data_IF_262420511902
#
_entry.id   IF_262420511902
#
_cell.length_a   1.000
_cell.length_b   1.000
_cell.length_c   1.000
_cell.angle_alpha   90.00
_cell.angle_beta   90.00
_cell.angle_gamma   90.00
#
_symmetry.space_group_name_H-M   'P 1'
#
loop_
_entity.id
_entity.type
_entity.pdbx_description
1 polymer ?
#
# COMPACT_ATOMS: atom_id res chain seq x y z
N UNK A 1 0.67 9.07 29.12
CA UNK A 1 -0.64 9.33 28.53
C UNK A 1 -0.62 8.56 27.52
N UNK A 2 -1.00 7.02 27.39
CA UNK A 2 -1.39 6.52 26.69
C UNK A 2 -2.25 6.56 25.63
N UNK A 3 -2.19 6.38 24.37
CA UNK A 3 -3.01 6.37 23.60
C UNK A 3 -3.91 5.15 23.40
N UNK A 4 -5.04 4.52 23.88
CA UNK A 4 -5.49 3.75 23.57
C UNK A 4 -5.89 3.49 22.00
N UNK A 5 -5.31 2.87 21.26
CA UNK A 5 -6.47 2.61 19.76
C UNK A 5 -7.24 1.75 20.29
N UNK A 6 -8.32 2.24 20.35
CA UNK A 6 -9.62 1.30 20.38
C UNK A 6 -9.31 0.60 18.81
N UNK A 7 -9.23 -0.46 18.99
CA UNK A 7 -9.66 -1.80 18.09
C UNK A 7 -10.93 -1.42 17.23
N UNK A 8 -10.79 -0.66 15.87
CA UNK A 8 -11.84 -1.01 15.11
C UNK A 8 -12.33 -2.35 15.14
N UNK A 9 -13.48 -2.28 15.96
CA UNK A 9 -14.69 -3.38 16.09
C UNK A 9 -14.94 -4.24 14.95
N UNK A 10 -13.92 -5.51 15.13
CA UNK A 10 -14.51 -6.43 14.01
C UNK A 10 -15.66 -6.34 14.14
N UNK A 11 -16.42 -6.58 12.97
CA UNK A 11 -18.13 -6.55 12.80
C UNK A 11 -18.62 -7.84 12.89
N UNK A 12 -19.32 -7.89 13.65
CA UNK A 12 -20.19 -9.07 14.72
C UNK A 12 -20.35 -9.99 13.47
N UNK A 13 -21.14 -9.23 12.79
CA UNK A 13 -21.89 -9.99 11.25
C UNK A 13 -20.46 -10.82 10.18
N UNK A 14 -21.36 -12.11 9.74
CA UNK A 14 -20.08 -12.68 9.11
C UNK A 14 -20.85 -12.48 7.58
N UNK A 15 -20.23 -11.60 7.26
CA UNK A 15 -20.68 -11.41 5.99
C UNK A 15 -19.86 -12.50 4.83
N UNK A 16 -19.19 -13.18 5.03
CA UNK A 16 -18.25 -14.56 4.60
C UNK A 16 -18.69 -15.61 3.96
N UNK A 17 -20.23 -15.98 5.21
CA UNK A 17 -21.19 -17.00 5.14
C UNK A 17 -22.06 -16.43 4.53
N UNK A 18 -22.48 -15.45 4.40
CA UNK A 18 -23.88 -14.66 3.42
C UNK A 18 -23.58 -14.70 1.83
N UNK A 19 -22.16 -13.67 1.96
CA UNK A 19 -22.03 -13.78 0.63
C UNK A 19 -21.00 -14.24 -0.28
N UNK A 20 -20.90 -15.24 -0.66
CA UNK A 20 -20.30 -16.66 -1.50
C UNK A 20 -19.77 -16.00 -3.45
N UNK A 21 -19.41 -16.57 -3.77
CA UNK A 21 -18.67 -16.40 -4.94
C UNK A 21 -19.43 -18.09 -5.60
N UNK A 22 -19.64 -17.82 -6.48
CA UNK A 22 -20.96 -18.93 -7.40
C UNK A 22 -19.84 -20.36 -7.55
N UNK A 23 -18.01 -20.34 -7.96
CA UNK A 23 -16.99 -20.70 -7.71
C UNK A 23 -15.88 -20.58 -6.85
N UNK A 24 -14.90 -21.52 -6.43
CA UNK A 24 -13.88 -21.27 -5.69
C UNK A 24 -12.67 -20.45 -5.76
N UNK A 25 -13.12 -19.07 -6.18
CA UNK A 25 -11.99 -18.09 -6.60
C UNK A 25 -10.90 -17.53 -5.57
N UNK A 26 -9.64 -17.81 -6.01
CA UNK A 26 -8.38 -17.44 -5.26
C UNK A 26 -7.88 -15.95 -5.95
N UNK A 27 -7.46 -15.62 -4.81
CA UNK A 27 -6.87 -14.26 -4.98
C UNK A 27 -5.27 -14.33 -4.83
N UNK A 28 -4.91 -13.94 -6.05
CA UNK A 28 -3.13 -13.68 -6.09
C UNK A 28 -2.84 -12.84 -5.69
N UNK A 29 -1.59 -13.09 -4.83
CA UNK A 29 -1.17 -11.98 -4.40
C UNK A 29 0.12 -11.44 -4.79
N UNK A 30 0.84 -10.27 -4.49
CA UNK A 30 2.31 -9.23 -5.39
C UNK A 30 3.03 -10.53 -5.15
N UNK A 31 3.16 -11.31 -3.94
CA UNK A 31 4.54 -12.25 -3.61
C UNK A 31 4.50 -13.49 -4.54
N UNK A 32 3.50 -13.85 -5.20
CA UNK A 32 2.26 -15.02 -5.51
C UNK A 32 1.87 -15.94 -5.04
N UNK A 33 1.66 -15.60 -3.80
CA UNK A 33 0.46 -16.64 -2.85
C UNK A 33 -0.58 -16.08 -3.06
N UNK A 34 -1.63 -17.42 -3.13
CA UNK A 34 -2.84 -17.55 -3.59
C UNK A 34 -3.71 -18.30 -1.91
N UNK A 35 -4.48 -17.23 -1.97
CA UNK A 35 -5.57 -17.21 -1.13
C UNK A 35 -7.48 -17.41 -1.13
N UNK A 36 -7.89 -18.23 -0.79
CA UNK A 36 -9.16 -17.95 -1.21
C UNK A 36 -9.90 -17.05 -1.25
N UNK A 37 -11.08 -16.48 -1.94
CA UNK A 37 -11.83 -15.04 -1.87
C UNK A 37 -12.28 -15.36 -0.23
N UNK A 38 -12.44 -13.81 0.22
CA UNK A 38 -13.32 -13.91 1.66
C UNK A 38 -14.16 -12.84 1.18
N UNK A 39 -15.14 -12.22 0.95
CA UNK A 39 -15.92 -10.99 1.78
C UNK A 39 -16.02 -10.19 2.55
N UNK A 40 -15.50 -10.73 3.45
CA UNK A 40 -14.81 -10.42 5.06
C UNK A 40 -14.18 -9.32 4.91
N UNK A 41 -12.86 -9.97 4.12
CA UNK A 41 -11.79 -9.25 4.18
C UNK A 41 -12.14 -8.33 3.27
N UNK A 42 -12.98 -7.62 2.67
CA UNK A 42 -13.16 -6.94 1.54
C UNK A 42 -14.33 -5.52 3.08
N UNK A 43 -15.30 -6.67 3.60
CA UNK A 43 -15.85 -5.65 4.95
C UNK A 43 -14.74 -5.03 5.67
N UNK A 44 -13.39 -6.01 6.17
CA UNK A 44 -12.64 -5.26 6.80
C UNK A 44 -11.40 -4.42 6.47
N UNK A 45 -11.38 -4.26 5.05
CA UNK A 45 -10.46 -3.47 4.69
C UNK A 45 -11.43 -2.16 4.15
N UNK A 46 -12.74 -1.90 3.97
CA UNK A 46 -13.59 -0.91 3.48
C UNK A 46 -13.27 -0.09 4.57
N UNK A 47 -13.72 -1.06 5.36
CA UNK A 47 -14.06 -0.26 6.99
C UNK A 47 -13.04 0.67 8.04
N UNK A 48 -11.46 -0.14 7.66
CA UNK A 48 -10.56 0.72 7.96
C UNK A 48 -10.37 1.74 7.29
N UNK A 49 -11.15 2.20 5.61
CA UNK A 49 -10.93 2.82 4.65
C UNK A 49 -11.71 4.02 5.35
N UNK A 50 -12.95 3.82 5.76
CA UNK A 50 -14.05 4.48 6.33
C UNK A 50 -13.51 5.66 7.63
N UNK A 51 -12.90 4.43 8.96
CA UNK A 51 -12.71 4.81 9.42
C UNK A 51 -11.34 5.88 9.40
N UNK A 52 -10.52 6.33 8.70
CA UNK A 52 -9.43 6.76 8.14
C UNK A 52 -10.32 8.32 7.18
N UNK A 53 -11.39 8.20 6.81
CA UNK A 53 -12.39 8.77 6.27
C UNK A 53 -12.99 9.53 7.22
N UNK A 54 -12.97 9.57 7.95
CA UNK A 54 -14.05 9.21 9.73
C UNK A 54 -15.46 9.46 9.27
N UNK A 55 -15.66 8.59 8.62
CA UNK A 55 -17.33 8.31 8.51
C UNK A 55 -17.35 6.38 8.83
N UNK A 56 -18.47 6.16 8.62
CA UNK A 56 -18.70 4.72 8.84
C UNK A 56 -20.27 4.47 8.06
N UNK A 57 -20.20 2.65 7.24
CA UNK A 57 -21.31 2.58 6.65
C UNK A 57 -21.96 2.16 7.49
N UNK A 58 -23.06 2.05 6.77
CA UNK A 58 -24.57 1.65 7.71
C UNK A 58 -24.34 -0.02 7.26
N UNK A 59 -25.37 -0.93 7.69
CA UNK A 59 -25.37 -2.08 6.90
C UNK A 59 -26.11 -2.48 5.54
N UNK A 60 -27.10 -1.60 5.32
CA UNK A 60 -27.10 -1.17 3.85
C UNK A 60 -25.87 -1.37 3.00
N UNK A 61 -25.48 -0.51 3.16
CA UNK A 61 -24.16 0.24 2.61
C UNK A 61 -23.16 -1.24 2.43
N UNK A 62 -22.51 -2.03 3.35
CA UNK A 62 -21.77 -2.45 3.87
C UNK A 62 -22.22 -3.96 2.85
N UNK A 63 -23.83 -4.41 2.93
CA UNK A 63 -24.29 -5.65 2.01
C UNK A 63 -24.67 -4.96 0.62
N UNK A 64 -24.40 -3.61 -0.09
CA UNK A 64 -24.40 -3.52 -1.25
C UNK A 64 -23.32 -3.62 -1.87
N UNK A 65 -22.04 -2.83 -0.99
CA UNK A 65 -20.69 -3.11 -1.49
C UNK A 65 -20.06 -5.03 -1.58
N UNK A 66 -20.80 -6.03 -0.30
CA UNK A 66 -20.96 -7.21 -0.97
C UNK A 66 -21.46 -8.01 -2.05
N UNK A 67 -22.43 -7.26 -2.14
CA UNK A 67 -23.62 -7.86 -3.41
C UNK A 67 -22.56 -7.69 -4.64
N UNK A 68 -22.08 -6.61 -4.47
CA UNK A 68 -21.54 -5.93 -6.00
C UNK A 68 -20.12 -6.56 -6.54
N UNK A 69 -19.43 -6.82 -5.21
CA UNK A 69 -18.15 -7.08 -5.15
C UNK A 69 -18.24 -8.91 -5.79
N UNK A 70 -19.05 -9.56 -5.04
CA UNK A 70 -19.23 -10.68 -5.29
C UNK A 70 -19.80 -11.23 -7.00
N UNK A 71 -20.86 -10.20 -7.10
CA UNK A 71 -21.01 -10.07 -8.45
C UNK A 71 -20.21 -10.13 -9.41
N UNK A 72 -19.63 -8.90 -9.12
CA UNK A 72 -18.17 -8.41 -10.63
C UNK A 72 -16.90 -9.67 -10.54
N UNK A 73 -16.95 -10.36 -9.45
CA UNK A 73 -15.68 -11.67 -8.89
C UNK A 73 -16.40 -12.28 -9.98
N UNK A 74 -18.17 -12.77 -10.16
CA UNK A 74 -18.53 -14.02 -10.40
C UNK A 74 -18.51 -13.92 -11.95
N UNK A 75 -18.49 -12.42 -12.44
CA UNK A 75 -18.64 -11.90 -13.95
C UNK A 75 -17.31 -12.13 -14.37
N UNK A 76 -16.50 -12.35 -13.76
CA UNK A 76 -14.76 -12.13 -14.61
C UNK A 76 -15.02 -13.73 -14.91
N UNK A 77 -15.50 -14.84 -14.38
CA UNK A 77 -15.51 -16.53 -14.84
C UNK A 77 -14.04 -16.85 -14.82
N UNK A 78 -13.06 -16.04 -14.01
CA UNK A 78 -11.56 -16.58 -13.55
C UNK A 78 -11.96 -17.45 -11.87
N UNK A 79 -10.88 -18.31 -12.33
CA UNK A 79 -10.63 -19.24 -10.91
C UNK A 79 -9.66 -18.29 -10.23
N UNK A 80 -8.58 -17.67 -10.62
CA UNK A 80 -7.57 -17.05 -9.71
C UNK A 80 -7.50 -15.55 -10.71
N UNK A 81 -8.00 -14.27 -9.44
CA UNK A 81 -7.94 -13.01 -9.45
C UNK A 81 -6.79 -12.56 -8.63
N UNK A 82 -6.03 -11.58 -10.11
CA UNK A 82 -4.85 -11.06 -9.36
C UNK A 82 -5.33 -9.66 -7.98
N UNK A 83 -4.61 -9.82 -7.39
CA UNK A 83 -5.12 -8.46 -5.96
C UNK A 83 -5.13 -7.25 -6.50
N UNK A 84 -4.56 -6.70 -7.85
CA UNK A 84 -4.96 -5.26 -8.54
C UNK A 84 -6.22 -5.46 -8.87
N UNK A 85 -6.55 -6.39 -9.42
CA UNK A 85 -8.45 -6.71 -10.17
C UNK A 85 -8.81 -6.46 -8.79
N UNK A 86 -8.88 -6.77 -7.99
CA UNK A 86 -9.25 -7.26 -6.60
C UNK A 86 -9.95 -5.98 -6.35
N UNK A 87 -8.68 -4.84 -5.80
CA UNK A 87 -8.80 -3.65 -5.79
C UNK A 87 -9.44 -2.58 -6.60
N UNK A 88 -9.44 -2.69 -7.75
CA UNK A 88 -10.41 -2.26 -8.61
C UNK A 88 -11.84 -2.30 -8.48
N UNK A 89 -12.03 -3.28 -8.38
CA UNK A 89 -13.46 -4.14 -8.22
C UNK A 89 -14.14 -3.22 -6.62
N UNK A 90 -13.23 -3.68 -5.80
CA UNK A 90 -13.67 -2.98 -4.15
C UNK A 90 -13.61 -1.37 -4.38
N UNK A 91 -12.75 -0.73 -5.21
CA UNK A 91 -12.78 0.76 -5.57
C UNK A 91 -13.96 1.81 -6.16
N UNK A 92 -14.22 0.71 -7.36
CA UNK A 92 -15.80 0.80 -7.97
C UNK A 92 -16.99 0.58 -7.63
N UNK A 93 -16.71 -0.22 -6.21
CA UNK A 93 -17.87 -0.83 -5.32
C UNK A 93 -18.30 0.43 -4.53
N UNK A 94 -17.10 1.00 -3.79
CA UNK A 94 -16.79 2.29 -2.99
C UNK A 94 -17.39 3.85 -3.12
N UNK A 95 -17.18 3.35 -4.67
CA UNK A 95 -17.24 4.61 -5.43
C UNK A 95 -18.96 5.22 -5.74
N UNK A 96 -19.76 4.18 -6.00
CA UNK A 96 -21.22 4.24 -5.91
C UNK A 96 -21.56 4.37 -4.54
N UNK A 97 -21.13 4.42 -3.54
CA UNK A 97 -21.48 4.28 -2.27
C UNK A 97 -21.24 5.56 -1.30
N UNK A 98 -19.69 5.32 -1.50
CA UNK A 98 -19.28 6.84 -1.07
C UNK A 98 -17.95 7.17 -1.33
N UNK A 99 -17.59 7.80 -2.29
CA UNK A 99 -16.71 8.44 -3.16
C UNK A 99 -15.55 8.94 -2.31
N UNK A 100 -15.92 9.81 -1.08
CA UNK A 100 -14.99 10.14 0.00
C UNK A 100 -13.87 8.85 0.91
N UNK A 101 -14.60 7.63 0.88
CA UNK A 101 -14.14 6.27 1.24
C UNK A 101 -13.33 5.66 -0.34
N UNK A 102 -13.38 5.62 -1.26
CA UNK A 102 -13.29 5.24 -2.15
C UNK A 102 -11.62 6.48 -2.13
N UNK A 103 -11.74 7.63 -2.16
CA UNK A 103 -10.62 8.05 -2.51
C UNK A 103 -9.52 7.94 -1.40
N UNK A 104 -10.26 7.74 0.07
CA UNK A 104 -8.91 7.34 1.01
C UNK A 104 -8.38 5.75 1.01
N UNK A 105 -9.66 5.24 0.33
CA UNK A 105 -8.65 3.70 -0.18
C UNK A 105 -7.84 3.51 -1.02
N UNK A 106 -7.78 4.48 -2.02
CA UNK A 106 -6.93 4.58 -3.35
C UNK A 106 -5.87 5.42 -2.81
N UNK A 107 -5.62 6.37 -1.85
CA UNK A 107 -4.73 7.28 -1.33
C UNK A 107 -3.85 6.14 -0.57
N UNK A 108 -4.35 5.69 0.66
CA UNK A 108 -4.16 4.45 1.11
C UNK A 108 -3.10 3.05 0.29
N UNK A 109 -3.73 2.66 -0.70
CA UNK A 109 -3.42 2.09 -1.66
C UNK A 109 -1.92 2.41 -2.50
N UNK A 110 -2.06 3.98 -2.63
CA UNK A 110 -0.63 4.38 -3.56
C UNK A 110 0.06 5.10 -2.56
N UNK A 111 -0.18 5.44 -1.03
CA UNK A 111 0.70 5.88 -0.31
C UNK A 111 1.99 4.38 0.36
N UNK A 112 0.97 3.39 0.42
CA UNK A 112 1.53 1.90 0.67
C UNK A 112 2.02 0.99 -0.44
N UNK A 113 2.24 1.63 -1.91
CA UNK A 113 2.93 1.06 -2.78
C UNK A 113 4.25 2.19 -3.39
N UNK A 114 3.62 3.16 -2.92
CA UNK A 114 5.17 3.93 -3.27
C UNK A 114 6.50 3.87 -1.98
N UNK A 115 5.87 3.90 -0.74
CA UNK A 115 6.37 3.12 0.36
C UNK A 115 7.14 2.33 0.14
N UNK A 116 6.91 1.44 -0.30
CA UNK A 116 7.60 0.07 -0.76
C UNK A 116 8.65 0.12 -1.70
N UNK A 117 8.32 1.01 -2.55
CA UNK A 117 9.09 1.12 -3.87
C UNK A 117 10.12 2.34 -3.30
N UNK A 118 9.93 2.90 -2.40
CA UNK A 118 10.87 3.88 -1.90
C UNK A 118 12.17 2.67 -1.14
N UNK A 119 11.56 1.90 -0.57
CA UNK A 119 12.57 0.78 0.56
C UNK A 119 12.91 0.10 -0.38
N UNK A 120 12.44 -0.17 -1.40
CA UNK A 120 13.50 -1.30 -2.61
C UNK A 120 14.35 -0.50 -3.42
N UNK A 121 13.88 0.68 -3.32
CA UNK A 121 15.07 1.92 -4.31
C UNK A 121 16.63 2.29 -3.37
N UNK A 122 16.49 2.43 -1.68
CA UNK A 122 16.79 2.54 -0.63
C UNK A 122 18.14 1.35 -0.51
N UNK A 123 17.08 0.09 -0.47
CA UNK A 123 17.64 -1.47 -0.71
C UNK A 123 18.94 -1.22 -1.69
N UNK A 124 18.52 -1.22 -3.11
CA UNK A 124 19.57 -1.38 -3.90
C UNK A 124 20.35 -0.30 -4.19
N UNK A 125 20.29 0.94 -3.80
CA UNK A 125 21.50 2.05 -3.48
C UNK A 125 22.62 1.56 -2.27
N UNK A 126 21.91 1.16 -1.15
CA UNK A 126 22.64 0.89 -0.24
C UNK A 126 23.40 -0.43 -0.72
N UNK A 127 23.21 -1.45 -1.18
CA UNK A 127 23.78 -2.55 -1.96
C UNK A 127 25.06 -1.95 -3.06
N UNK A 128 24.71 -1.19 -4.06
CA UNK A 128 25.98 -0.24 -4.58
C UNK A 128 26.49 0.32 -3.45
N UNK A 129 26.63 0.82 -2.58
CA UNK A 129 27.13 1.57 -1.72
C UNK A 129 28.62 0.60 -0.62
N UNK A 130 27.64 -0.91 -0.60
CA UNK A 130 28.43 -1.57 -0.04
C UNK A 130 29.38 -2.36 -0.82
N UNK A 131 29.11 -2.41 -1.91
CA UNK A 131 30.23 -2.82 -3.12
C UNK A 131 31.33 -1.98 -3.23
N UNK A 132 31.01 -0.81 -3.45
CA UNK A 132 32.69 0.39 -3.59
C UNK A 132 33.55 0.52 -3.12
N UNK A 133 34.61 -0.18 -3.49
CA UNK A 133 35.73 -0.62 -3.23
C UNK A 133 37.19 0.21 -3.04
N UNK A 134 36.68 1.52 -4.25
CA UNK A 134 37.55 2.29 -4.50
C UNK A 134 38.22 3.23 -3.77
N UNK A 135 39.32 2.83 -3.41
CA UNK A 135 40.27 3.50 -2.24
C UNK A 135 41.11 4.63 -2.45
N UNK A 136 41.32 4.93 -3.97
CA UNK A 136 41.83 6.00 -3.93
C UNK A 136 41.18 7.37 -4.18
N UNK A 137 40.40 7.49 -4.22
CA UNK A 137 39.81 9.04 -4.26
C UNK A 137 38.67 9.44 -3.15
N UNK A 138 38.76 8.70 -1.97
CA UNK A 138 38.13 8.87 -0.56
C UNK A 138 39.13 9.23 0.03
N UNK A 139 38.34 10.55 0.93
CA UNK A 139 39.27 11.05 1.91
C UNK A 139 39.13 10.10 3.30
N UNK A 140 37.98 9.45 3.33
CA UNK A 140 37.57 8.25 4.42
C UNK A 140 37.89 6.96 3.38
N UNK A 141 38.21 6.24 4.60
CA UNK A 141 37.92 4.47 4.24
C UNK A 141 36.80 4.36 4.10
N UNK A 142 36.44 3.98 2.71
CA UNK A 142 35.32 3.50 2.62
C UNK A 142 34.93 2.20 2.87
N UNK A 143 35.70 1.42 3.37
CA UNK A 143 35.36 -0.15 3.63
C UNK A 143 34.78 -0.23 5.08
N UNK A 144 35.65 1.07 5.73
CA UNK A 144 34.58 1.21 7.50
C UNK A 144 33.50 1.38 7.29
N UNK A 145 32.90 0.39 8.56
CA UNK A 145 31.51 0.04 8.75
C UNK A 145 31.09 1.34 8.96
N UNK A 146 31.54 2.49 9.72
CA UNK A 146 30.95 3.89 10.01
C UNK A 146 30.88 4.60 8.39
N UNK A 147 31.69 4.54 8.07
CA UNK A 147 31.47 5.43 6.78
C UNK A 147 29.97 4.23 6.10
N UNK A 148 30.29 3.00 5.61
CA UNK A 148 29.05 2.23 4.64
C UNK A 148 27.71 2.65 5.73
N UNK A 149 27.73 2.86 7.10
CA UNK A 149 26.83 3.26 7.76
C UNK A 149 26.12 4.61 7.63
N UNK A 150 26.51 5.72 7.79
CA UNK A 150 26.49 6.61 7.40
C UNK A 150 26.18 7.06 6.17
N UNK A 151 26.61 6.28 4.86
CA UNK A 151 26.28 6.67 3.41
C UNK A 151 24.71 6.06 3.11
N UNK A 152 24.41 4.99 3.79
CA UNK A 152 23.12 4.18 3.80
C UNK A 152 22.32 5.32 4.63
N UNK A 153 21.98 5.83 5.48
CA UNK A 153 21.69 6.85 6.40
C UNK A 153 21.26 8.24 5.69
N UNK A 154 22.60 8.75 4.88
CA UNK A 154 22.57 9.76 3.71
C UNK A 154 21.30 9.69 2.82
N UNK A 155 21.43 8.49 2.16
CA UNK A 155 20.89 7.87 1.29
C UNK A 155 19.26 7.73 1.66
N UNK A 156 19.17 6.81 2.89
CA UNK A 156 17.58 6.99 3.13
C UNK A 156 17.01 8.30 3.59
N UNK A 157 18.16 9.43 3.76
CA UNK A 157 17.29 10.75 4.13
C UNK A 157 17.46 11.56 3.11
N UNK A 158 17.99 11.32 2.05
CA UNK A 158 17.71 11.75 0.86
C UNK A 158 16.55 11.23 0.57
N UNK A 159 16.41 10.09 -0.08
CA UNK A 159 14.89 9.93 -0.83
C UNK A 159 13.85 10.13 0.36
N UNK A 160 13.61 10.27 1.92
CA UNK A 160 12.25 10.40 2.16
C UNK A 160 12.34 12.01 2.06
N UNK A 161 13.52 12.99 2.06
CA UNK A 161 13.16 14.20 2.39
C UNK A 161 12.74 14.42 0.65
N UNK A 162 13.57 14.02 -0.46
CA UNK A 162 12.49 13.78 -1.54
C UNK A 162 11.09 13.47 -2.19
N UNK A 163 10.80 12.97 -1.32
CA UNK A 163 9.48 11.61 -1.44
C UNK A 163 8.52 12.66 -0.67
N UNK A 164 8.53 13.44 0.71
CA UNK A 164 7.78 13.82 1.67
C UNK A 164 7.29 15.36 1.90
N UNK A 165 9.28 15.91 1.74
CA UNK A 165 9.24 17.41 1.99
C UNK A 165 9.20 18.16 0.75
N UNK A 166 9.62 17.70 -0.77
CA UNK A 166 10.26 18.41 -1.73
C UNK A 166 9.26 18.20 -2.52
N UNK A 167 9.09 19.66 -3.34
CA UNK A 167 8.21 19.04 -4.92
C UNK A 167 9.07 18.38 -6.28
N UNK A 168 7.92 18.39 -7.08
CA UNK A 168 8.36 18.14 -8.19
C UNK A 168 9.70 18.66 -9.34
N UNK A 169 9.41 20.29 -8.85
CA UNK A 169 10.52 21.23 -9.69
C UNK A 169 11.82 21.12 -8.48
N UNK A 170 11.35 20.98 -7.15
CA UNK A 170 12.58 21.33 -6.42
C UNK A 170 13.61 20.04 -6.53
N UNK A 171 12.70 18.60 -6.50
CA UNK A 171 13.87 17.42 -6.91
C UNK A 171 14.51 17.56 -8.26
N UNK A 172 14.08 18.63 -8.85
CA UNK A 172 14.90 18.38 -10.89
C UNK A 172 15.48 19.40 -10.43
N UNK A 173 15.52 20.70 -9.73
CA UNK A 173 16.20 21.43 -9.39
C UNK A 173 18.01 21.07 -8.42
N UNK A 174 17.46 20.03 -7.64
CA UNK A 174 18.52 19.37 -7.07
C UNK A 174 19.23 18.65 -7.99
N UNK A 175 18.35 17.88 -9.13
CA UNK A 175 19.24 17.12 -10.49
C UNK A 175 20.09 17.79 -10.82
N UNK A 176 19.75 18.98 -11.00
CA UNK A 176 20.45 20.18 -12.15
C UNK A 176 21.36 20.53 -11.54
N UNK A 177 21.36 20.47 -10.38
CA UNK A 177 22.62 21.09 -9.58
C UNK A 177 22.52 22.39 -8.81
N UNK A 178 20.70 22.98 -9.26
CA UNK A 178 20.93 24.52 -8.92
C UNK A 178 20.33 24.55 -7.03
N UNK A 179 20.21 23.29 -6.47
CA UNK A 179 19.93 23.35 -5.03
C UNK A 179 20.83 22.13 -4.36
N UNK A 180 21.57 21.90 -3.67
CA UNK A 180 22.29 21.40 -2.27
C UNK A 180 21.54 20.67 -1.74
#
# INVERSE_FOLDING_TARGET
>A
MSIEVEQVGEDTLNYGAEYKTKRNVKVVKKDGSKEAFNVQKVVNAVGKSAYRALTKFTEEEKRHICRYVVEKVDELEQDEIPIPVMHNIVESALEQVKPIVAKSYRDYRNYKQDFVRMLDDVYKKSQSIMYIGDKENANTDSALVSTKRSLIFNQLNKELYQKFFMTTEEIQACRDGYIY
#
